data_IF_188622525016
#
_entry.id   IF_188622525016
#
_cell.length_a   1.000
_cell.length_b   1.000
_cell.length_c   1.000
_cell.angle_alpha   90.00
_cell.angle_beta   90.00
_cell.angle_gamma   90.00
#
_symmetry.space_group_name_H-M   'P 1'
#
loop_
_entity.id
_entity.type
_entity.pdbx_description
1 polymer ?
#
# COMPACT_ATOMS: atom_id res chain seq x y z
N UNK A 1 18.15 -13.47 6.70
CA UNK A 1 17.27 -13.94 4.91
C UNK A 1 16.96 -12.49 4.84
N UNK A 2 17.32 -12.32 3.30
CA UNK A 2 17.52 -11.31 2.37
C UNK A 2 16.44 -10.28 2.10
N UNK A 3 15.69 -9.15 2.15
CA UNK A 3 14.76 -8.33 1.80
C UNK A 3 13.79 -9.09 1.02
N UNK A 4 13.78 -9.58 -0.05
CA UNK A 4 13.17 -10.57 -0.91
C UNK A 4 12.72 -11.80 -0.58
N UNK A 5 13.26 -12.45 -0.21
CA UNK A 5 13.05 -14.12 0.71
C UNK A 5 11.99 -13.80 1.70
N UNK A 6 11.75 -12.59 2.83
CA UNK A 6 11.20 -12.66 3.60
C UNK A 6 10.10 -11.87 3.10
N UNK A 7 9.81 -10.95 2.11
CA UNK A 7 8.71 -10.19 2.09
C UNK A 7 7.77 -11.68 0.81
N UNK A 8 8.80 -12.47 0.18
CA UNK A 8 8.34 -13.64 -0.62
C UNK A 8 7.23 -14.74 0.42
N UNK A 9 7.99 -15.09 1.18
CA UNK A 9 7.80 -15.76 2.74
C UNK A 9 5.97 -15.54 3.16
N UNK A 10 6.54 -13.98 3.53
CA UNK A 10 4.97 -13.97 4.28
C UNK A 10 3.73 -13.64 3.18
N UNK A 11 4.14 -12.80 1.93
CA UNK A 11 2.88 -12.86 1.11
C UNK A 11 2.32 -14.14 0.71
N UNK A 12 3.32 -15.15 0.21
CA UNK A 12 3.07 -16.63 0.05
C UNK A 12 2.26 -17.61 1.24
N UNK A 13 2.45 -17.15 2.96
CA UNK A 13 1.51 -17.48 3.18
C UNK A 13 0.16 -17.01 3.59
N UNK A 14 -0.26 -15.68 3.15
CA UNK A 14 -0.93 -14.73 3.01
C UNK A 14 -2.46 -15.42 2.02
N UNK A 15 -1.72 -15.70 1.25
CA UNK A 15 -2.19 -16.23 -0.15
C UNK A 15 -2.80 -17.50 -0.29
N UNK A 16 -1.99 -18.65 0.40
CA UNK A 16 -2.40 -19.67 0.76
C UNK A 16 -3.56 -19.80 1.46
N UNK A 17 -3.41 -19.02 2.80
CA UNK A 17 -4.74 -18.86 3.56
C UNK A 17 -5.85 -18.30 3.11
N UNK A 18 -5.90 -17.63 2.18
CA UNK A 18 -7.42 -17.72 1.31
C UNK A 18 -7.28 -18.60 0.49
N UNK A 19 -6.77 -19.44 -0.17
CA UNK A 19 -7.22 -20.19 -1.16
C UNK A 19 -7.26 -21.19 -0.58
N UNK A 20 -7.12 -21.80 0.27
CA UNK A 20 -8.28 -23.38 1.06
C UNK A 20 -7.46 -24.13 0.23
N UNK A 21 -6.12 -24.48 0.04
CA UNK A 21 -5.47 -25.49 -0.30
C UNK A 21 -4.73 -26.12 0.70
N UNK A 22 -5.06 -27.24 1.55
CA UNK A 22 -4.86 -27.88 2.44
C UNK A 22 -4.23 -29.47 1.45
N UNK A 23 -2.79 -29.47 1.76
CA UNK A 23 -1.97 -30.06 1.32
C UNK A 23 -0.40 -29.59 0.71
N UNK A 24 0.46 -29.17 2.20
CA UNK A 24 1.38 -29.49 2.27
C UNK A 24 2.45 -28.94 3.73
N UNK A 25 2.27 -29.43 5.01
CA UNK A 25 3.03 -29.14 5.80
C UNK A 25 3.82 -30.23 5.77
N UNK A 26 4.75 -30.30 6.09
CA UNK A 26 6.09 -31.00 6.90
C UNK A 26 5.81 -30.64 8.44
N UNK A 27 5.32 -32.14 9.03
CA UNK A 27 5.48 -32.04 10.26
C UNK A 27 6.70 -31.06 10.89
N UNK A 28 6.80 -29.91 11.55
CA UNK A 28 7.90 -29.51 12.47
C UNK A 28 7.66 -28.09 12.82
N UNK A 29 7.17 -27.56 13.99
CA UNK A 29 6.73 -26.62 14.69
C UNK A 29 5.37 -26.25 14.78
N UNK A 30 4.40 -26.60 15.34
CA UNK A 30 3.61 -26.07 15.86
C UNK A 30 3.82 -24.76 16.71
N UNK A 31 4.16 -23.83 15.87
CA UNK A 31 4.06 -22.43 17.14
C UNK A 31 3.06 -21.92 17.36
N UNK A 32 2.58 -22.06 18.71
CA UNK A 32 1.57 -21.62 19.17
C UNK A 32 1.00 -20.38 18.64
N UNK A 33 -0.08 -20.04 18.04
CA UNK A 33 -0.68 -19.01 17.80
C UNK A 33 -0.68 -17.72 18.20
N UNK A 34 0.07 -16.65 18.43
CA UNK A 34 -0.02 -15.45 19.40
C UNK A 34 -1.16 -15.06 18.50
N UNK A 35 -2.27 -15.09 19.85
CA UNK A 35 -3.09 -13.64 19.66
C UNK A 35 -3.12 -12.79 19.01
N UNK A 36 -2.26 -12.45 17.88
CA UNK A 36 -1.67 -11.17 17.18
C UNK A 36 -3.51 -10.55 16.34
N UNK A 37 -3.71 -9.42 17.41
CA UNK A 37 -4.61 -8.57 16.91
C UNK A 37 -3.83 -7.30 16.08
N UNK A 38 -4.58 -6.81 14.76
CA UNK A 38 -4.25 -5.33 14.99
C UNK A 38 -4.25 -4.22 15.75
N UNK A 39 -5.52 -4.71 16.59
CA UNK A 39 -6.12 -3.65 18.01
C UNK A 39 -5.42 -3.79 19.14
N UNK A 40 -4.58 -4.67 19.02
CA UNK A 40 -3.07 -5.12 20.31
C UNK A 40 -2.58 -3.69 20.48
N UNK A 41 -2.27 -2.94 19.07
CA UNK A 41 -2.02 -1.45 19.32
C UNK A 41 -2.83 -0.49 18.80
N UNK A 42 -2.50 0.30 19.93
CA UNK A 42 -3.47 1.59 20.36
C UNK A 42 -3.39 2.30 19.05
N UNK A 43 -4.85 3.27 18.50
CA UNK A 43 -4.46 4.11 17.41
C UNK A 43 -3.55 5.60 18.56
N UNK A 44 -2.60 6.38 17.83
CA UNK A 44 -2.40 7.36 18.03
C UNK A 44 -2.56 7.96 16.98
N UNK A 45 -1.85 9.58 16.90
CA UNK A 45 -2.38 10.50 16.03
C UNK A 45 -1.31 11.12 16.07
N UNK A 46 -1.01 11.96 14.88
CA UNK A 46 0.31 12.90 14.30
C UNK A 46 -0.78 13.69 13.44
N UNK A 47 -0.47 15.26 13.71
CA UNK A 47 -0.83 16.32 13.02
C UNK A 47 0.27 16.31 12.20
N UNK A 48 -0.36 16.23 10.56
CA UNK A 48 0.09 16.76 9.28
C UNK A 48 -0.33 17.63 8.62
N UNK A 49 0.13 18.46 7.84
CA UNK A 49 -0.38 18.77 6.61
C UNK A 49 -1.79 19.54 7.30
N UNK A 50 -2.01 20.27 8.58
CA UNK A 50 -3.03 20.59 8.57
C UNK A 50 -4.31 19.83 9.11
N UNK A 51 -4.22 18.32 8.95
CA UNK A 51 -4.97 17.18 9.74
C UNK A 51 -4.42 16.80 10.86
N UNK A 52 -5.50 15.63 11.27
CA UNK A 52 -4.71 14.41 11.92
C UNK A 52 -4.61 13.34 11.66
N UNK A 53 -4.00 12.78 11.16
CA UNK A 53 -3.68 11.27 11.15
C UNK A 53 -3.51 10.61 11.87
N UNK A 54 -4.71 9.22 11.55
CA UNK A 54 -4.66 7.98 13.11
C UNK A 54 -3.70 7.24 12.57
N UNK A 55 -2.60 6.59 12.94
CA UNK A 55 -1.93 5.28 12.81
C UNK A 55 -1.77 4.79 14.52
N UNK A 56 -1.01 3.14 13.91
CA UNK A 56 -0.68 2.15 14.66
C UNK A 56 1.01 1.73 14.22
N UNK A 57 1.79 1.27 15.63
CA UNK A 57 3.13 0.70 15.49
C UNK A 57 2.45 -0.77 15.86
N UNK A 58 3.67 -1.52 14.92
CA UNK A 58 3.73 -2.99 15.18
C UNK A 58 5.39 -3.71 15.25
N UNK A 59 6.00 -4.69 16.17
CA UNK A 59 7.40 -4.45 16.20
C UNK A 59 8.41 -3.50 16.35
N UNK A 60 9.58 -3.94 16.10
CA UNK A 60 10.50 -2.87 16.07
C UNK A 60 11.99 -3.32 15.29
N UNK A 61 12.81 -2.09 14.64
CA UNK A 61 13.26 -2.48 13.56
C UNK A 61 13.42 -1.41 12.80
N UNK A 62 13.58 -1.92 11.29
CA UNK A 62 13.91 -0.87 10.32
C UNK A 62 12.43 -0.56 10.34
N UNK A 63 12.09 0.82 10.10
CA UNK A 63 10.37 1.35 9.57
C UNK A 63 9.99 1.20 8.55
N UNK A 64 9.14 0.76 8.64
CA UNK A 64 8.17 0.29 7.25
C UNK A 64 6.97 0.62 7.18
N UNK A 65 6.48 1.70 6.07
CA UNK A 65 5.16 2.29 6.28
C UNK A 65 4.19 1.43 5.36
N UNK A 66 3.55 1.26 5.81
CA UNK A 66 1.77 0.82 4.83
C UNK A 66 0.96 1.38 4.52
N UNK A 67 1.01 2.00 3.09
CA UNK A 67 -0.66 2.77 2.78
C UNK A 67 -1.06 1.88 2.06
N UNK A 68 -2.79 2.01 2.75
CA UNK A 68 -3.80 1.13 2.31
C UNK A 68 -4.33 1.64 0.69
N UNK A 69 -5.04 0.99 0.32
CA UNK A 69 -5.79 0.98 -0.89
C UNK A 69 -7.20 1.86 -0.97
N UNK A 70 -7.87 2.04 -2.09
CA UNK A 70 -9.26 3.20 -1.97
C UNK A 70 -9.86 2.87 -0.62
N UNK A 71 -10.75 3.21 -0.26
CA UNK A 71 -11.50 3.45 0.40
C UNK A 71 -11.20 2.47 1.96
N UNK A 72 -9.94 2.11 2.28
CA UNK A 72 -8.95 0.93 2.85
C UNK A 72 -8.87 1.66 4.14
N UNK A 73 -9.24 1.00 5.18
CA UNK A 73 -8.26 1.65 6.61
C UNK A 73 -6.96 0.83 6.96
N UNK A 74 -6.52 1.20 8.13
CA UNK A 74 -5.38 0.71 8.63
C UNK A 74 -5.53 -0.63 9.32
N UNK A 75 -6.90 -0.95 9.62
CA UNK A 75 -7.38 -1.97 10.08
C UNK A 75 -7.80 -3.38 9.31
N UNK A 76 -7.96 -2.97 8.01
CA UNK A 76 -7.73 -3.84 6.63
C UNK A 76 -6.37 -4.50 6.28
N UNK A 77 -5.55 -4.31 6.63
CA UNK A 77 -4.36 -5.37 6.75
C UNK A 77 -4.77 -6.55 7.13
N UNK A 78 -4.29 -7.54 6.28
CA UNK A 78 -4.10 -8.75 7.16
C UNK A 78 -3.20 -8.95 8.75
N UNK A 79 -3.62 -9.18 9.81
CA UNK A 79 -3.20 -9.20 10.90
C UNK A 79 -2.15 -10.33 10.66
N UNK A 80 -2.10 -11.63 10.18
CA UNK A 80 -0.85 -12.41 10.09
C UNK A 80 -0.03 -11.86 9.22
N UNK A 81 -0.25 -11.51 8.20
CA UNK A 81 0.67 -10.72 7.46
C UNK A 81 1.69 -9.26 8.17
N UNK A 82 0.92 -7.99 8.92
CA UNK A 82 1.24 -7.29 9.87
C UNK A 82 2.04 -8.07 11.01
N UNK A 83 1.80 -9.38 11.58
CA UNK A 83 2.63 -10.02 12.71
C UNK A 83 3.85 -9.87 12.31
N UNK A 84 4.02 -11.16 10.93
CA UNK A 84 4.92 -11.35 10.32
C UNK A 84 5.96 -10.30 9.59
N UNK A 85 5.42 -9.28 9.52
CA UNK A 85 6.13 -8.23 9.74
C UNK A 85 6.90 -7.46 10.60
N UNK A 86 6.35 -7.64 11.38
CA UNK A 86 6.20 -6.63 12.74
C UNK A 86 7.64 -7.46 13.68
N UNK A 87 7.72 -9.20 12.95
CA UNK A 87 9.06 -10.00 13.45
C UNK A 87 10.21 -8.97 13.11
N UNK A 88 10.97 -8.39 12.19
CA UNK A 88 11.75 -7.80 11.63
C UNK A 88 11.66 -6.35 11.82
N UNK A 89 10.36 -6.36 11.36
CA UNK A 89 10.46 -3.90 10.86
C UNK A 89 9.56 -3.38 12.21
N UNK A 90 9.70 -1.94 12.59
CA UNK A 90 9.25 -1.34 13.04
C UNK A 90 7.92 -0.93 11.56
N UNK A 91 6.49 -1.62 11.61
CA UNK A 91 5.55 -1.81 11.22
C UNK A 91 4.67 -0.20 11.29
N UNK A 92 4.85 0.46 10.23
CA UNK A 92 3.50 1.85 10.80
C UNK A 92 2.32 1.67 9.59
N UNK A 93 1.23 1.28 10.15
CA UNK A 93 -0.01 1.25 9.09
C UNK A 93 -0.98 2.90 9.59
N UNK A 94 -1.31 3.57 8.84
CA UNK A 94 -2.38 4.79 8.71
C UNK A 94 -3.23 4.66 7.75
N UNK A 95 -4.04 5.60 8.55
CA UNK A 95 -5.22 6.03 7.63
C UNK A 95 -5.26 6.91 6.84
N UNK A 96 -5.56 7.04 5.50
CA UNK A 96 -5.15 8.12 4.85
C UNK A 96 -6.22 9.39 4.96
N UNK A 97 -6.23 10.81 4.66
CA UNK A 97 -6.52 11.57 5.01
C UNK A 97 -8.31 11.53 4.94
N UNK A 98 -9.16 11.79 5.89
CA UNK A 98 -10.54 11.76 5.72
C UNK A 98 -10.91 9.93 6.03
N UNK A 99 -10.23 9.30 5.89
CA UNK A 99 -10.67 7.69 6.15
C UNK A 99 -10.49 6.98 7.67
N UNK A 100 -11.29 6.44 8.01
CA UNK A 100 -11.04 5.73 9.53
C UNK A 100 -10.84 6.68 10.38
N UNK A 101 -9.91 6.75 11.40
CA UNK A 101 -9.55 7.09 12.58
C UNK A 101 -8.83 8.84 11.84
N UNK A 102 -8.52 9.16 10.52
CA UNK A 102 -7.75 10.25 10.23
C UNK A 102 -9.01 11.32 10.44
N UNK A 103 -8.72 12.57 10.47
CA UNK A 103 -9.73 13.54 10.54
C UNK A 103 -9.06 14.05 8.23
N UNK A 104 -10.26 14.71 8.40
CA UNK A 104 -10.43 15.69 6.86
C UNK A 104 -10.24 17.32 7.01
N UNK A 105 -10.05 17.60 5.61
CA UNK A 105 -10.25 19.24 5.61
C UNK A 105 -11.05 19.08 4.47
N UNK A 106 -11.19 20.64 3.93
CA UNK A 106 -11.96 21.11 2.61
C UNK A 106 -11.05 21.19 1.82
N UNK A 107 -9.74 20.68 1.23
CA UNK A 107 -8.79 20.40 0.22
C UNK A 107 -9.08 19.39 -0.55
N UNK A 108 -9.36 19.56 -1.82
CA UNK A 108 -9.39 18.24 -2.64
C UNK A 108 -8.27 17.41 -2.51
N UNK A 109 -8.51 16.29 -2.84
CA UNK A 109 -7.63 15.04 -2.46
C UNK A 109 -7.25 14.75 -3.89
N UNK A 110 -5.53 14.42 -3.98
CA UNK A 110 -4.74 13.53 -4.97
C UNK A 110 -3.81 12.84 -4.33
N UNK A 111 -3.56 11.93 -5.55
CA UNK A 111 -2.20 11.15 -4.92
C UNK A 111 -1.05 12.10 -4.48
N UNK A 112 -0.94 12.89 -4.79
CA UNK A 112 0.62 14.04 -4.46
C UNK A 112 0.50 14.62 -3.09
N UNK A 113 -1.16 15.08 -2.78
CA UNK A 113 -1.28 15.54 -1.29
C UNK A 113 -1.20 14.24 -0.56
N UNK A 114 -2.23 13.41 -0.53
CA UNK A 114 -1.84 11.75 0.26
C UNK A 114 -0.41 11.21 0.53
N UNK A 115 0.34 11.83 -0.84
CA UNK A 115 1.89 11.13 -0.92
C UNK A 115 2.49 11.97 0.29
N UNK A 116 2.15 13.59 0.49
CA UNK A 116 2.62 14.49 0.88
C UNK A 116 2.26 14.41 2.58
N UNK A 117 1.46 13.65 2.70
CA UNK A 117 0.73 13.30 4.36
C UNK A 117 1.47 12.13 5.01
N UNK A 118 1.99 11.14 3.83
CA UNK A 118 2.87 10.25 4.15
C UNK A 118 3.86 10.58 4.78
N UNK A 119 4.63 11.28 3.51
CA UNK A 119 6.01 12.13 4.04
C UNK A 119 6.02 12.40 5.22
N UNK A 120 4.96 13.64 5.70
CA UNK A 120 5.09 14.42 6.42
C UNK A 120 4.98 13.28 7.93
N UNK A 121 3.92 12.09 8.06
CA UNK A 121 3.59 11.49 9.12
C UNK A 121 5.32 10.51 10.00
N UNK A 122 6.04 10.44 8.38
CA UNK A 122 7.12 10.30 9.05
C UNK A 122 8.21 10.97 9.60
N UNK A 123 7.84 12.66 9.02
CA UNK A 123 8.51 13.55 9.69
C UNK A 123 7.96 13.82 11.48
N UNK A 124 6.68 14.18 11.37
CA UNK A 124 5.95 13.60 12.73
C UNK A 124 6.32 12.81 13.45
N UNK A 125 6.78 11.46 13.37
CA UNK A 125 7.63 10.37 13.99
C UNK A 125 8.75 10.35 14.25
N UNK A 126 10.12 11.50 13.69
CA UNK A 126 11.23 11.77 13.81
C UNK A 126 11.84 10.66 13.05
N UNK A 127 11.22 10.21 11.41
CA UNK A 127 11.48 9.05 10.98
C UNK A 127 12.29 9.21 9.92
N UNK A 128 13.88 9.69 9.74
CA UNK A 128 13.99 10.26 8.16
C UNK A 128 13.64 9.51 7.08
N UNK A 129 13.84 8.15 6.96
CA UNK A 129 13.51 7.36 5.66
C UNK A 129 13.08 5.87 6.62
N UNK A 130 12.03 5.47 5.25
CA UNK A 130 11.07 4.24 5.86
C UNK A 130 11.45 3.46 4.35
N UNK A 131 11.23 2.01 4.21
CA UNK A 131 10.51 0.95 3.37
C UNK A 131 9.12 1.83 3.01
N UNK A 132 8.82 1.47 1.98
CA UNK A 132 7.36 1.95 2.31
C UNK A 132 6.89 0.80 0.91
N UNK A 133 5.30 0.63 1.55
CA UNK A 133 4.50 -0.71 0.87
C UNK A 133 3.38 -0.03 0.14
N UNK A 134 3.07 0.15 -0.73
CA UNK A 134 1.68 0.51 -1.27
C UNK A 134 0.75 -0.36 -1.90
N UNK A 135 -0.26 -0.55 -1.48
CA UNK A 135 -1.48 -1.21 -2.15
C UNK A 135 -2.14 -0.69 -2.82
N UNK A 136 -3.01 -0.77 -4.21
CA UNK A 136 -3.58 -0.52 -5.43
C UNK A 136 -3.15 1.12 -5.34
N UNK A 137 -4.81 1.85 -4.99
CA UNK A 137 -4.23 3.24 -5.14
C UNK A 137 -3.31 3.44 -3.77
N UNK A 138 -2.78 2.47 -2.86
CA UNK A 138 -1.78 3.24 -1.94
C UNK A 138 -0.73 3.21 -2.38
N UNK A 139 -0.40 1.88 -3.73
CA UNK A 139 0.77 1.93 -4.67
C UNK A 139 0.49 3.19 -5.38
N UNK A 140 0.15 4.13 -5.89
CA UNK A 140 -0.17 5.40 -6.60
C UNK A 140 0.74 6.39 -5.49
N UNK A 141 -0.22 6.42 -4.41
CA UNK A 141 0.36 7.20 -3.50
C UNK A 141 1.64 6.86 -3.28
N UNK A 142 2.46 5.59 -3.19
CA UNK A 142 4.12 5.22 -2.71
C UNK A 142 4.98 5.56 -4.28
N UNK A 143 4.28 5.47 -5.54
CA UNK A 143 5.02 6.14 -6.33
C UNK A 143 5.20 7.58 -6.56
N UNK A 144 4.07 8.11 -6.06
CA UNK A 144 3.80 9.88 -5.97
C UNK A 144 5.04 10.01 -4.94
N UNK A 145 4.96 9.46 -3.77
CA UNK A 145 6.27 9.54 -2.64
C UNK A 145 7.58 9.20 -2.97
N UNK A 146 7.82 8.75 -3.88
CA UNK A 146 8.93 8.14 -4.06
C UNK A 146 9.38 9.02 -5.40
N UNK A 147 8.33 10.17 -6.06
CA UNK A 147 9.32 10.83 -6.76
C UNK A 147 8.95 12.16 -6.09
N UNK A 148 8.35 12.26 -5.40
CA UNK A 148 8.08 14.03 -4.61
C UNK A 148 9.35 13.91 -3.26
N UNK A 149 9.08 13.26 -2.71
CA UNK A 149 9.88 12.70 -1.62
C UNK A 149 10.72 11.94 -1.55
N UNK A 150 11.83 11.81 -2.36
CA UNK A 150 12.48 10.19 -2.42
C UNK A 150 14.09 10.25 -1.75
N UNK A 151 14.14 11.22 -0.37
CA UNK A 151 14.37 10.87 0.75
C UNK A 151 14.02 10.34 1.87
N UNK A 152 13.00 10.37 1.58
CA UNK A 152 12.33 9.54 2.51
C UNK A 152 11.47 7.94 2.29
N UNK A 153 11.95 7.21 0.96
CA UNK A 153 11.71 6.08 0.17
C UNK A 153 13.26 5.52 0.43
N UNK A 154 13.66 4.49 1.19
CA UNK A 154 14.37 3.12 1.09
C UNK A 154 14.54 2.49 -0.21
N UNK A 155 13.05 1.88 0.18
CA UNK A 155 12.91 1.21 -0.69
C UNK A 155 11.53 0.56 -0.83
N UNK A 156 10.89 0.65 -2.34
CA UNK A 156 9.43 0.50 -2.52
C UNK A 156 9.32 -0.72 -2.60
N UNK A 157 7.73 -1.00 -2.09
CA UNK A 157 7.27 -2.15 -2.26
C UNK A 157 5.88 -1.27 -3.49
N UNK A 158 5.16 -2.05 -4.43
CA UNK A 158 3.97 -1.50 -4.93
C UNK A 158 3.50 -2.89 -5.28
N UNK A 159 2.22 -3.38 -4.52
CA UNK A 159 1.18 -4.30 -4.83
C UNK A 159 -0.03 -4.28 -5.64
N UNK A 160 0.03 -4.90 -6.35
CA UNK A 160 -1.81 -4.21 -7.39
C UNK A 160 -1.47 -2.37 -7.73
N UNK A 161 -0.27 -2.39 -8.45
CA UNK A 161 0.12 -0.95 -8.97
C UNK A 161 -0.69 -1.20 -10.86
N UNK A 162 -1.54 0.73 -10.24
CA UNK A 162 -0.93 1.10 -11.46
C UNK A 162 -0.41 2.69 -11.71
N UNK A 163 0.50 2.77 -12.90
CA UNK A 163 0.92 4.24 -13.30
C UNK A 163 -0.17 5.58 -13.61
N UNK A 164 -1.46 4.75 -13.62
CA UNK A 164 -2.50 5.92 -14.15
C UNK A 164 -3.34 4.71 -13.84
N UNK A 165 -4.80 5.46 -13.71
CA UNK A 165 -6.67 5.18 -13.75
C UNK A 165 -6.96 4.98 -15.44
N UNK A 166 -6.29 5.91 -16.12
CA UNK A 166 -6.67 6.23 -17.38
C UNK A 166 -5.94 5.63 -18.52
N UNK A 167 -5.65 4.49 -18.59
CA UNK A 167 -5.15 3.52 -19.92
C UNK A 167 -6.20 2.89 -19.62
N UNK A 168 -6.26 1.78 -21.41
CA UNK A 168 -7.32 0.72 -21.54
C UNK A 168 -7.19 -0.62 -20.54
N UNK A 169 -5.82 -0.72 -19.76
CA UNK A 169 -5.99 -2.06 -19.40
C UNK A 169 -6.41 -2.08 -17.54
N UNK A 170 -6.78 -0.76 -17.15
CA UNK A 170 -7.39 -0.26 -16.08
C UNK A 170 -8.67 -0.15 -16.21
N UNK A 171 -9.25 -0.31 -17.35
CA UNK A 171 -10.70 0.23 -17.87
C UNK A 171 -12.04 -0.22 -16.90
N UNK A 172 -11.79 -1.63 -15.62
CA UNK A 172 -12.62 -2.12 -14.59
C UNK A 172 -12.46 -0.72 -13.65
N UNK A 173 -11.21 -0.62 -13.10
CA UNK A 173 -10.85 0.57 -12.52
C UNK A 173 -11.35 1.28 -12.33
N UNK A 174 -11.20 2.29 -13.54
CA UNK A 174 -11.69 3.51 -13.94
C UNK A 174 -13.46 3.42 -13.93
N UNK A 175 -14.24 2.66 -14.32
CA UNK A 175 -15.38 2.43 -14.29
C UNK A 175 -15.79 2.12 -12.95
N UNK A 176 -15.16 1.79 -11.84
CA UNK A 176 -15.35 0.71 -10.30
C UNK A 176 -15.05 3.01 -9.67
N UNK A 177 -14.15 3.65 -9.69
CA UNK A 177 -14.11 4.44 -9.72
C UNK A 177 -15.02 5.69 -9.99
N UNK A 178 -15.38 5.66 -11.15
CA UNK A 178 -16.44 7.05 -11.42
C UNK A 178 -17.93 6.29 -11.07
N UNK A 179 -18.11 5.23 -10.90
CA UNK A 179 -19.15 5.10 -10.38
C UNK A 179 -19.27 5.44 -8.59
N UNK A 180 -18.10 5.31 -7.86
CA UNK A 180 -17.70 5.44 -6.17
C UNK A 180 -17.78 7.07 -6.22
N UNK A 181 -17.36 7.74 -7.18
CA UNK A 181 -17.33 9.30 -6.75
C UNK A 181 -18.73 10.08 -6.75
N UNK A 182 -19.63 9.50 -7.37
CA UNK A 182 -20.80 9.85 -8.07
C UNK A 182 -21.64 9.15 -6.62
N UNK A 183 -21.55 8.29 -6.47
CA UNK A 183 -22.59 7.67 -5.35
C UNK A 183 -22.25 8.08 -3.87
N UNK A 184 -23.84 8.77 -3.71
CA UNK A 184 -24.00 9.74 -2.49
C UNK A 184 -24.17 8.76 -1.24
N UNK A 185 -24.22 7.55 -1.12
CA UNK A 185 -24.62 6.27 -0.47
C UNK A 185 -22.49 6.36 0.79
N UNK A 186 -21.99 6.82 -0.26
CA UNK A 186 -20.58 6.53 0.54
C UNK A 186 -20.22 7.94 1.13
N UNK A 187 -19.22 7.54 2.28
CA UNK A 187 -18.31 8.27 2.70
C UNK A 187 -18.10 9.18 1.62
N UNK A 188 -17.98 10.38 1.95
CA UNK A 188 -17.45 11.96 1.00
C UNK A 188 -15.58 11.66 1.13
N UNK A 189 -15.44 10.95 1.95
CA UNK A 189 -13.62 11.21 1.78
C UNK A 189 -13.17 10.01 0.62
N UNK A 190 -14.07 8.42 0.95
CA UNK A 190 -14.21 7.92 -0.48
C UNK A 190 -14.75 7.98 -1.68
N UNK A 191 -15.59 9.13 -1.64
CA UNK A 191 -15.41 9.76 -2.49
C UNK A 191 -14.90 10.85 -3.13
N UNK A 192 -13.90 11.36 -2.33
CA UNK A 192 -12.94 12.95 -2.62
C UNK A 192 -11.83 11.47 -3.57
N UNK A 193 -11.80 10.03 -2.64
CA UNK A 193 -10.42 9.40 -3.32
C UNK A 193 -10.35 8.94 -4.33
N UNK A 194 -11.88 8.62 -4.59
CA UNK A 194 -12.21 8.36 -5.99
C UNK A 194 -11.53 9.42 -7.29
N UNK A 195 -12.48 11.00 -6.75
CA UNK A 195 -12.60 11.76 -8.13
C UNK A 195 -10.68 11.97 -7.74
N UNK A 196 -10.14 12.04 -6.55
CA UNK A 196 -8.48 12.11 -6.94
C UNK A 196 -8.04 10.92 -8.05
N UNK A 197 -8.06 9.85 -7.98
CA UNK A 197 -7.59 8.71 -9.27
C UNK A 197 -8.19 8.83 -9.76
N UNK A 198 -9.36 9.31 -10.73
CA UNK A 198 -9.38 10.10 -12.04
C UNK A 198 -9.27 11.02 -12.29
N UNK A 199 -8.58 12.10 -11.38
CA UNK A 199 -8.45 12.92 -11.93
C UNK A 199 -6.49 12.96 -11.80
N UNK A 200 -5.72 11.95 -11.26
CA UNK A 200 -4.80 11.79 -11.55
C UNK A 200 -4.13 11.70 -12.90
N UNK A 201 -2.52 12.43 -12.95
CA UNK A 201 -2.15 12.41 -14.64
C UNK A 201 -1.08 11.73 -14.72
N UNK A 202 -1.02 11.03 -13.19
CA UNK A 202 0.04 9.31 -13.25
C UNK A 202 1.50 9.64 -13.50
N UNK A 203 1.94 8.39 -13.16
CA UNK A 203 3.60 8.61 -13.28
C UNK A 203 4.55 7.90 -14.46
N UNK A 204 3.54 7.44 -15.41
CA UNK A 204 4.40 7.01 -16.60
C UNK A 204 5.49 7.74 -16.72
N UNK A 205 5.56 8.88 -16.85
CA UNK A 205 6.53 9.42 -17.33
C UNK A 205 8.02 9.70 -16.52
N UNK A 206 7.52 9.83 -15.00
CA UNK A 206 8.06 10.21 -14.49
C UNK A 206 8.97 8.40 -13.17
N UNK A 207 8.37 7.62 -13.48
CA UNK A 207 8.90 6.32 -13.06
C UNK A 207 10.43 6.22 -13.55
N UNK A 208 11.00 6.64 -14.31
CA UNK A 208 12.48 6.65 -14.72
C UNK A 208 12.82 7.30 -13.60
N UNK A 209 12.70 8.56 -12.59
CA UNK A 209 12.91 9.46 -11.52
C UNK A 209 13.11 8.56 -10.33
N UNK A 210 12.47 7.28 -10.09
CA UNK A 210 12.40 6.66 -8.74
C UNK A 210 13.66 6.00 -8.75
N UNK A 211 14.29 6.71 -7.61
CA UNK A 211 15.90 5.59 -7.75
C UNK A 211 16.08 4.47 -6.34
N UNK A 212 14.64 4.25 -5.50
CA UNK A 212 14.54 3.31 -4.70
C UNK A 212 14.29 2.14 -5.21
N UNK A 213 14.91 1.26 -4.36
CA UNK A 213 14.90 0.23 -5.45
C UNK A 213 13.56 -0.87 -4.89
N UNK A 214 13.03 -1.29 -6.16
CA UNK A 214 11.31 -1.32 -6.10
C UNK A 214 11.18 -2.66 -6.45
N UNK A 215 10.58 -3.21 -5.78
CA UNK A 215 9.72 -4.65 -5.77
C UNK A 215 7.93 -4.22 -6.17
N UNK A 216 8.20 -5.33 -7.17
CA UNK A 216 6.35 -5.42 -7.82
C UNK A 216 5.50 -6.30 -7.59
N UNK A 217 4.77 -6.27 -7.02
CA UNK A 217 3.40 -7.35 -6.49
C UNK A 217 2.62 -7.91 -7.49
N UNK A 218 2.13 -8.55 -7.87
CA UNK A 218 0.25 -9.01 -8.76
C UNK A 218 0.13 -10.17 -8.80
N UNK A 219 -1.22 -10.17 -8.96
CA UNK A 219 -1.55 -11.60 -8.98
C UNK A 219 -2.01 -11.74 -10.49
N UNK A 220 -2.24 -12.98 -10.98
CA UNK A 220 -2.55 -13.26 -12.58
C UNK A 220 -3.57 -13.23 -12.97
N UNK A 221 -4.59 -13.41 -11.71
CA UNK A 221 -6.26 -12.56 -11.85
C UNK A 221 -6.59 -11.32 -11.67
N UNK A 222 -5.77 -10.74 -11.48
CA UNK A 222 -6.37 -9.41 -10.86
C UNK A 222 -6.70 -8.32 -12.25
N UNK A 223 -7.93 -8.35 -12.17
CA UNK A 223 -8.67 -7.35 -13.19
C UNK A 223 -8.81 -6.23 -13.22
N UNK A 224 -8.20 -5.33 -12.29
CA UNK A 224 -8.34 -4.25 -11.06
C UNK A 224 -7.38 -3.34 -12.05
N UNK A 225 -5.89 -4.22 -11.96
CA UNK A 225 -4.16 -3.75 -12.04
C UNK A 225 -3.47 -5.36 -12.75
N UNK A 226 -3.79 -5.22 -14.40
CA UNK A 226 -3.58 -6.66 -14.74
C UNK A 226 -2.06 -6.81 -14.66
N UNK A 227 -1.18 -7.56 -14.42
CA UNK A 227 0.24 -8.45 -14.43
C UNK A 227 0.76 -7.14 -15.58
N UNK A 228 0.09 -6.93 -17.07
CA UNK A 228 1.05 -6.43 -18.15
C UNK A 228 1.23 -5.01 -18.07
N UNK A 229 0.02 -4.05 -16.91
CA UNK A 229 0.61 -2.83 -15.89
C UNK A 229 2.36 -2.81 -15.03
N UNK A 230 1.81 -4.31 -14.44
CA UNK A 230 3.18 -4.30 -13.57
C UNK A 230 4.30 -4.52 -14.27
N UNK A 231 4.27 -5.21 -15.74
CA UNK A 231 5.26 -5.26 -16.63
C UNK A 231 5.54 -4.04 -16.66
N UNK A 232 5.09 -3.23 -17.42
CA UNK A 232 4.70 -2.00 -18.16
C UNK A 232 5.56 -0.85 -16.98
N UNK A 233 5.40 -1.11 -15.88
CA UNK A 233 6.43 0.06 -14.01
C UNK A 233 8.02 -0.76 -14.03
N UNK A 234 7.64 -1.99 -14.52
CA UNK A 234 9.13 -2.88 -13.99
C UNK A 234 10.15 -2.24 -15.11
N UNK A 235 9.61 -2.04 -16.09
CA UNK A 235 10.38 -2.27 -17.81
C UNK A 235 10.85 -0.75 -17.57
N UNK A 236 10.18 0.40 -16.88
CA UNK A 236 10.20 1.83 -17.31
C UNK A 236 11.31 2.14 -15.45
N UNK A 237 11.21 1.59 -14.57
CA UNK A 237 12.32 1.89 -13.50
C UNK A 237 13.31 1.58 -13.62
N UNK A 238 14.33 2.20 -13.13
CA UNK A 238 16.01 1.79 -13.30
C UNK A 238 16.08 0.79 -12.54
N UNK A 239 15.77 0.05 -11.41
CA UNK A 239 15.95 -0.70 -10.12
C UNK A 239 14.81 -1.60 -10.02
N UNK A 240 14.11 -2.52 -10.33
CA UNK A 240 13.33 -3.34 -10.29
C UNK A 240 13.15 -4.46 -10.34
N UNK A 241 12.33 -5.61 -9.63
CA UNK A 241 12.29 -6.65 -9.30
C UNK A 241 10.87 -6.65 -9.18
N UNK A 242 10.13 -7.85 -9.74
CA UNK A 242 8.73 -8.05 -9.88
C UNK A 242 8.18 -9.50 -9.40
N UNK A 243 7.19 -10.20 -8.78
CA UNK A 243 6.77 -11.19 -8.73
C UNK A 243 5.24 -11.22 -9.05
N UNK A 244 4.97 -12.39 -9.90
CA UNK A 244 3.45 -12.68 -10.24
C UNK A 244 3.19 -13.61 -9.59
N UNK A 245 1.69 -13.93 -8.93
CA UNK A 245 1.00 -14.83 -7.77
C UNK A 245 0.12 -15.15 -8.99
N UNK A 246 0.24 -16.81 -8.98
CA UNK A 246 -0.69 -17.58 -9.90
C UNK A 246 -2.03 -17.81 -9.06
N UNK A 247 -3.30 -17.51 -9.37
CA UNK A 247 -4.80 -17.14 -9.57
C UNK A 247 -4.60 -16.26 -7.96
N UNK A 248 -3.91 -15.25 -7.76
CA UNK A 248 -4.31 -14.66 -7.13
C UNK A 248 -4.66 -13.26 -7.38
N UNK A 249 -5.74 -12.70 -7.01
CA UNK A 249 -6.51 -11.63 -7.51
C UNK A 249 -6.21 -9.96 -7.03
N UNK A 250 -6.96 -9.00 -7.21
CA UNK A 250 -6.50 -7.85 -6.58
C UNK A 250 -6.64 -7.55 -4.97
#
# INVERSE_FOLDING_TARGET
MNFKTFIILSLVLTVLASSGCSGFYSEGAQKESTDFSLNSSPVKYASVNGVELGYREFGSGEPLLLIMGFGGTMDMWNATFVECLAQDYRVISFDNRGIGYSSDDDELFSPELLAGDAAGLLDALEIPQAHVLGTSMGASIAQEMAINHPEKVDKLILSSAAYSVSVPETFLLENLLRSCAVNSDLDPAVRKQADANLKWNGTYEHLPEIRSKTLLLVGTDDEFTPPSITLEIAEKLPEADYIVFEGAKH
#
